data_IF_071631818924
#
_entry.id   IF_071631818924
#
_cell.length_a   1.000
_cell.length_b   1.000
_cell.length_c   1.000
_cell.angle_alpha   90.00
_cell.angle_beta   90.00
_cell.angle_gamma   90.00
#
_symmetry.space_group_name_H-M   'P 1'
#
loop_
_entity.id
_entity.type
_entity.pdbx_description
1 polymer ?
#
# COMPACT_ATOMS: atom_id res chain seq x y z
N UNK A 1 -9.33 -5.37 -3.32
CA UNK A 1 -9.13 -4.72 -1.98
C UNK A 1 -7.62 -5.10 -1.82
N UNK A 2 -7.09 -3.80 -0.80
CA UNK A 2 -5.65 -3.83 -0.38
C UNK A 2 -5.42 -5.21 0.65
N UNK A 3 -6.68 -5.27 1.34
CA UNK A 3 -7.01 -6.19 2.40
C UNK A 3 -5.97 -7.71 1.55
N UNK A 4 -6.71 -7.84 0.63
CA UNK A 4 -6.29 -9.42 0.01
C UNK A 4 -5.00 -9.37 -0.27
N UNK A 5 -4.21 -7.92 -1.02
CA UNK A 5 -2.64 -8.03 -1.43
C UNK A 5 -1.85 -8.33 -0.06
N UNK A 6 -2.12 -7.53 0.89
CA UNK A 6 -1.54 -7.71 2.21
C UNK A 6 -1.82 -9.14 3.02
N UNK A 7 -2.69 -10.23 2.32
CA UNK A 7 -2.69 -11.29 2.99
C UNK A 7 -1.05 -12.08 2.88
N UNK A 8 -0.17 -11.51 2.08
CA UNK A 8 1.32 -12.05 2.28
C UNK A 8 1.90 -10.58 2.33
N UNK A 9 3.08 -10.66 3.42
CA UNK A 9 3.83 -9.75 3.91
C UNK A 9 4.52 -9.10 2.25
N UNK A 10 4.31 -7.64 2.21
CA UNK A 10 4.38 -7.17 1.46
C UNK A 10 5.21 -5.74 1.47
N UNK A 11 5.61 -4.80 0.26
CA UNK A 11 6.60 -3.59 1.11
C UNK A 11 5.76 -2.42 0.30
N UNK A 12 6.08 -1.09 0.43
CA UNK A 12 5.40 -0.09 -0.05
C UNK A 12 5.42 0.01 -1.21
N UNK A 13 6.81 -0.57 -1.81
CA UNK A 13 7.34 -0.34 -3.27
C UNK A 13 5.95 -1.15 -4.05
N UNK A 14 6.11 -2.70 -3.44
CA UNK A 14 5.12 -3.52 -4.07
C UNK A 14 3.34 -2.69 -3.94
N UNK A 15 3.16 -2.10 -2.94
CA UNK A 15 2.17 -1.63 -3.22
C UNK A 15 2.00 -0.52 -4.23
N UNK A 16 2.82 0.26 -4.55
CA UNK A 16 2.93 1.47 -5.18
C UNK A 16 3.02 0.97 -6.75
N UNK A 17 3.50 -0.21 -7.06
CA UNK A 17 3.82 -0.84 -8.21
C UNK A 17 2.09 -1.72 -8.79
N UNK A 18 1.46 -1.47 -7.85
CA UNK A 18 -0.39 -2.25 -8.09
C UNK A 18 -1.51 -1.40 -8.61
N UNK A 19 -0.26 0.10 -8.46
CA UNK A 19 -1.00 1.56 -9.08
C UNK A 19 -2.39 1.82 -8.38
N UNK A 20 -2.75 1.75 -7.29
CA UNK A 20 -4.37 2.06 -6.53
C UNK A 20 -5.16 3.08 -7.03
N UNK A 21 -4.85 4.31 -6.92
CA UNK A 21 -4.93 5.77 -7.61
C UNK A 21 -5.22 5.86 -8.39
N UNK A 22 -4.97 5.54 -10.12
CA UNK A 22 -4.53 5.91 -10.74
C UNK A 22 -4.69 4.71 -11.75
N UNK A 23 -5.53 5.08 -12.77
CA UNK A 23 -5.34 3.26 -14.00
C UNK A 23 -4.15 3.47 -14.53
N UNK A 24 -3.81 1.98 -14.89
CA UNK A 24 -2.65 1.94 -15.04
C UNK A 24 -2.40 2.60 -16.36
N UNK A 25 -3.34 2.52 -17.15
CA UNK A 25 -3.07 3.47 -18.45
C UNK A 25 -3.00 5.23 -18.11
N UNK A 26 -2.75 5.55 -17.02
CA UNK A 26 -2.88 7.05 -17.00
C UNK A 26 -1.47 7.39 -16.83
N UNK A 27 -0.52 7.94 -17.74
CA UNK A 27 1.10 8.68 -17.46
C UNK A 27 0.98 9.91 -17.45
N UNK A 28 1.14 10.60 -16.01
CA UNK A 28 1.28 11.67 -16.03
C UNK A 28 2.13 11.97 -14.70
N UNK A 29 3.22 13.06 -14.82
CA UNK A 29 4.07 13.23 -13.62
C UNK A 29 4.08 13.06 -12.02
N UNK A 30 2.75 13.12 -12.11
CA UNK A 30 2.10 13.57 -10.35
C UNK A 30 1.89 11.95 -10.45
N UNK A 31 1.56 11.16 -10.78
CA UNK A 31 1.51 9.43 -10.96
C UNK A 31 1.71 9.01 -9.90
N UNK A 32 3.33 8.69 -10.19
CA UNK A 32 4.59 8.02 -9.12
C UNK A 32 4.76 8.65 -7.79
N UNK A 33 4.42 10.17 -7.12
CA UNK A 33 4.42 11.00 -5.83
C UNK A 33 3.09 10.58 -5.13
N UNK A 34 2.53 10.65 -5.89
CA UNK A 34 0.75 10.05 -6.03
C UNK A 34 0.21 9.06 -4.98
N UNK A 35 0.73 7.68 -6.14
CA UNK A 35 0.80 6.81 -5.89
C UNK A 35 1.92 6.43 -4.30
N UNK A 36 2.92 6.81 -4.59
CA UNK A 36 3.86 6.72 -3.54
C UNK A 36 3.43 7.29 -2.16
N UNK A 37 3.15 8.64 -2.21
CA UNK A 37 2.11 9.16 -0.94
C UNK A 37 1.12 8.45 0.21
N UNK A 38 0.04 7.80 -1.22
CA UNK A 38 -0.93 6.97 -0.87
C UNK A 38 -0.57 5.18 -0.05
N UNK A 39 0.56 5.21 -0.95
CA UNK A 39 0.90 3.75 -0.45
C UNK A 39 1.79 3.70 1.18
N UNK A 40 2.29 4.90 1.39
CA UNK A 40 3.11 4.86 2.62
C UNK A 40 2.02 5.51 4.20
N UNK A 41 0.96 6.14 3.77
CA UNK A 41 -0.26 6.70 4.40
C UNK A 41 -1.09 5.46 4.29
N UNK A 42 -1.17 4.86 3.67
CA UNK A 42 -2.53 4.09 3.74
C UNK A 42 -2.25 2.75 4.77
N UNK A 43 -0.89 2.01 4.80
CA UNK A 43 -0.97 1.52 5.93
C UNK A 43 -0.51 1.93 7.46
N UNK A 44 -0.28 2.92 7.42
CA UNK A 44 -0.46 3.94 8.70
C UNK A 44 -1.91 3.54 8.94
N UNK A 45 -2.94 4.01 8.49
CA UNK A 45 -4.49 4.34 9.13
C UNK A 45 -4.49 3.06 9.27
N UNK A 46 -4.49 1.72 8.50
CA UNK A 46 -5.03 0.19 8.34
C UNK A 46 -4.34 -0.42 9.82
N UNK A 47 -3.14 -0.07 10.21
CA UNK A 47 -2.55 -0.41 11.52
C UNK A 47 -3.50 0.02 12.21
N UNK A 48 -3.77 1.68 12.30
CA UNK A 48 -4.58 2.39 13.60
C UNK A 48 -5.43 1.66 13.63
N UNK A 49 -6.45 1.19 12.81
CA UNK A 49 -7.65 0.64 13.29
C UNK A 49 -7.70 -1.21 12.95
N UNK A 50 -6.54 -1.45 13.52
CA UNK A 50 -5.60 -3.01 14.16
C UNK A 50 -6.20 -3.89 12.60
N UNK A 51 -6.29 -3.72 11.13
CA UNK A 51 -6.56 -4.59 10.50
C UNK A 51 -5.03 -5.10 9.69
N UNK A 52 -4.25 -4.16 9.86
CA UNK A 52 -3.03 -4.70 9.25
C UNK A 52 -2.21 -4.61 10.41
N UNK A 53 -1.06 -4.86 10.54
CA UNK A 53 0.33 -4.81 11.28
C UNK A 53 1.73 -4.97 10.51
N UNK A 54 2.70 -3.60 10.63
CA UNK A 54 3.94 -4.23 10.47
C UNK A 54 4.73 -4.97 10.76
N UNK A 55 5.77 -6.54 10.14
CA UNK A 55 6.00 -7.37 10.56
C UNK A 55 7.52 -7.54 10.95
N UNK A 56 7.94 -6.61 9.82
CA UNK A 56 9.35 -6.09 9.78
C UNK A 56 9.40 -4.62 9.19
N UNK A 57 10.42 -4.06 9.49
CA UNK A 57 10.85 -2.11 9.05
C UNK A 57 10.20 -2.30 7.95
N UNK A 58 9.12 -1.83 7.05
CA UNK A 58 8.65 -1.38 6.15
C UNK A 58 8.11 -2.47 5.38
N UNK A 59 7.68 -3.73 6.22
CA UNK A 59 7.03 -5.03 5.53
C UNK A 59 5.50 -5.07 6.37
N UNK A 60 4.15 -4.92 5.46
CA UNK A 60 3.10 -5.11 5.95
C UNK A 60 2.38 -6.28 5.75
N UNK A 61 1.33 -6.70 6.77
CA UNK A 61 0.29 -7.77 6.05
C UNK A 61 -0.50 -7.48 7.06
N UNK A 62 -2.26 -8.35 6.47
CA UNK A 62 -3.29 -8.04 7.38
C UNK A 62 -3.27 -8.83 8.73
N UNK A 63 -3.49 -8.24 9.57
CA UNK A 63 -3.93 -8.33 10.99
C UNK A 63 -4.84 -10.08 11.23
N UNK A 64 -4.28 -10.88 11.79
CA UNK A 64 -4.90 -11.90 11.82
C UNK A 64 -5.09 -12.50 12.82
#
# INVERSE_FOLDING_TARGET
MLLAFLREPCTVEDIVGHRRVHRPHVEAPQVEPVERRTATRRPDRLIHAGLVTEVEHGLFRTAH
#
